data_IF_345743597797
#
_entry.id   IF_345743597797
#
_cell.length_a   1.000
_cell.length_b   1.000
_cell.length_c   1.000
_cell.angle_alpha   90.00
_cell.angle_beta   90.00
_cell.angle_gamma   90.00
#
_symmetry.space_group_name_H-M   'P 1'
#
loop_
_entity.id
_entity.type
_entity.pdbx_description
1 polymer ?
#
# COMPACT_ATOMS: atom_id res chain seq x y z
N UNK A 1 -34.74 -61.95 58.33
CA UNK A 1 -35.28 -60.45 57.80
C UNK A 1 -34.79 -60.31 56.22
N UNK A 2 -35.58 -60.83 55.40
CA UNK A 2 -34.94 -60.74 53.59
C UNK A 2 -35.18 -59.06 53.53
N UNK A 3 -34.17 -58.91 53.15
CA UNK A 3 -33.62 -57.26 52.34
C UNK A 3 -34.07 -57.69 51.04
N UNK A 4 -35.19 -56.94 50.59
CA UNK A 4 -35.73 -57.03 49.64
C UNK A 4 -35.16 -55.86 48.45
N UNK A 5 -34.05 -56.94 47.80
CA UNK A 5 -33.19 -56.01 46.77
C UNK A 5 -34.06 -55.02 45.92
N UNK A 6 -34.06 -53.99 46.40
CA UNK A 6 -34.44 -53.09 45.57
C UNK A 6 -34.10 -53.02 43.93
N UNK A 7 -34.42 -53.46 42.98
CA UNK A 7 -34.16 -53.09 41.86
C UNK A 7 -33.79 -51.58 41.05
N UNK A 8 -32.65 -51.58 41.00
CA UNK A 8 -32.61 -50.16 40.02
C UNK A 8 -33.00 -50.42 39.34
N UNK A 9 -34.28 -50.11 38.37
CA UNK A 9 -34.62 -49.51 36.77
C UNK A 9 -33.50 -49.12 35.97
N UNK A 10 -32.86 -48.03 36.38
CA UNK A 10 -32.26 -46.77 35.69
C UNK A 10 -31.05 -47.37 35.35
N UNK A 11 -29.77 -48.30 36.18
CA UNK A 11 -28.85 -48.91 35.86
C UNK A 11 -29.21 -49.85 35.18
N UNK A 12 -30.22 -50.88 35.32
CA UNK A 12 -31.02 -51.73 34.25
C UNK A 12 -31.18 -51.42 32.65
N UNK A 13 -32.02 -50.07 32.56
CA UNK A 13 -32.25 -49.28 31.46
C UNK A 13 -30.57 -48.50 31.00
N UNK A 14 -30.04 -48.96 31.66
CA UNK A 14 -28.24 -48.13 31.04
C UNK A 14 -27.69 -49.26 30.53
N UNK A 15 -27.86 -50.52 30.69
CA UNK A 15 -27.12 -51.76 30.30
C UNK A 15 -28.07 -52.78 29.36
N UNK A 16 -29.38 -52.10 29.07
CA UNK A 16 -30.05 -52.84 28.51
C UNK A 16 -29.66 -53.44 27.45
N UNK A 17 -28.73 -53.34 26.44
CA UNK A 17 -28.59 -54.35 25.69
C UNK A 17 -27.89 -55.14 26.04
N UNK A 18 -27.15 -55.82 26.95
CA UNK A 18 -26.97 -56.90 27.83
C UNK A 18 -28.35 -58.52 27.79
N UNK A 19 -29.03 -57.37 28.74
CA UNK A 19 -30.48 -58.49 28.74
C UNK A 19 -31.41 -58.62 27.59
N UNK A 20 -31.14 -57.23 26.35
CA UNK A 20 -31.28 -57.57 25.04
C UNK A 20 -30.32 -58.56 24.59
N UNK A 21 -29.02 -58.57 24.39
CA UNK A 21 -28.38 -59.59 23.46
C UNK A 21 -28.62 -61.42 24.03
N UNK A 22 -28.97 -61.23 25.46
CA UNK A 22 -28.80 -62.66 26.18
C UNK A 22 -30.26 -62.98 25.94
N UNK A 23 -31.54 -62.17 24.86
CA UNK A 23 -32.34 -62.61 25.04
C UNK A 23 -33.24 -63.24 26.21
N UNK A 24 -33.09 -62.64 27.74
CA UNK A 24 -33.18 -63.18 28.81
C UNK A 24 -34.21 -61.74 29.77
N UNK A 25 -34.36 -60.20 28.96
CA UNK A 25 -34.76 -59.34 29.47
C UNK A 25 -36.45 -59.74 29.82
N UNK A 26 -37.57 -60.33 29.43
CA UNK A 26 -38.53 -60.78 29.78
C UNK A 26 -38.54 -62.35 30.45
N UNK A 27 -37.27 -62.79 30.90
CA UNK A 27 -37.30 -63.92 31.29
C UNK A 27 -37.17 -63.42 33.06
N UNK A 28 -36.14 -62.48 33.11
CA UNK A 28 -35.62 -61.90 34.19
C UNK A 28 -36.82 -61.71 34.97
N UNK A 29 -37.10 -60.36 34.35
CA UNK A 29 -37.96 -59.01 34.85
C UNK A 29 -39.14 -59.42 34.61
N UNK A 30 -40.23 -59.13 35.72
CA UNK A 30 -41.62 -59.02 35.56
C UNK A 30 -42.07 -57.63 34.82
N UNK A 31 -43.77 -57.56 34.58
CA UNK A 31 -44.08 -57.06 33.98
C UNK A 31 -43.94 -55.71 34.83
N UNK A 32 -43.59 -55.31 36.04
CA UNK A 32 -43.49 -53.78 36.94
C UNK A 32 -42.53 -53.04 35.78
N UNK A 33 -41.31 -54.42 36.40
CA UNK A 33 -40.31 -53.69 36.43
C UNK A 33 -39.73 -53.88 34.77
N UNK A 34 -40.15 -54.15 34.30
CA UNK A 34 -40.00 -53.66 32.35
C UNK A 34 -40.34 -52.90 32.09
N UNK A 35 -41.85 -52.60 32.11
CA UNK A 35 -42.61 -50.90 32.33
C UNK A 35 -41.12 -50.39 32.62
N UNK A 36 -41.37 -50.00 34.00
CA UNK A 36 -39.96 -49.24 34.53
C UNK A 36 -38.63 -49.15 33.82
N UNK A 37 -38.32 -49.87 33.70
CA UNK A 37 -37.13 -49.97 31.95
C UNK A 37 -37.42 -49.45 31.07
N UNK A 38 -38.10 -49.93 30.40
CA UNK A 38 -38.60 -49.00 29.14
C UNK A 38 -38.77 -47.50 29.21
N UNK A 39 -39.38 -47.05 30.50
CA UNK A 39 -39.46 -45.58 30.39
C UNK A 39 -38.05 -44.63 30.59
N UNK A 40 -37.61 -45.76 31.51
CA UNK A 40 -36.29 -45.36 31.93
C UNK A 40 -35.13 -45.26 30.16
N UNK A 41 -35.06 -46.00 29.71
CA UNK A 41 -34.26 -46.67 29.04
C UNK A 41 -34.31 -45.87 27.45
N UNK A 42 -33.40 -45.67 26.84
CA UNK A 42 -32.75 -45.17 25.56
C UNK A 42 -32.60 -45.90 24.20
N UNK A 43 -33.22 -46.39 23.22
CA UNK A 43 -32.51 -47.40 22.66
C UNK A 43 -32.31 -47.04 21.31
N UNK A 44 -31.23 -47.29 20.32
CA UNK A 44 -30.97 -47.23 19.20
C UNK A 44 -32.49 -48.20 18.51
N UNK A 45 -33.14 -47.82 17.59
CA UNK A 45 -33.66 -48.15 16.45
C UNK A 45 -33.70 -49.73 16.06
N UNK A 46 -32.19 -49.84 16.00
CA UNK A 46 -32.49 -51.55 15.48
C UNK A 46 -31.97 -52.76 16.68
N UNK A 47 -31.84 -51.72 18.06
CA UNK A 47 -31.56 -52.57 19.42
C UNK A 47 -32.68 -52.91 19.87
N UNK A 48 -34.35 -52.24 19.38
CA UNK A 48 -35.29 -52.02 19.77
C UNK A 48 -36.12 -53.42 18.70
N UNK A 49 -35.62 -53.06 17.93
CA UNK A 49 -36.25 -53.99 16.50
C UNK A 49 -35.76 -55.40 17.21
N UNK A 50 -34.41 -55.56 17.57
CA UNK A 50 -34.02 -57.41 17.94
C UNK A 50 -34.23 -57.37 19.19
N UNK A 51 -35.18 -56.75 20.40
CA UNK A 51 -35.75 -56.73 21.57
C UNK A 51 -37.26 -57.33 21.35
N UNK A 52 -37.93 -56.67 19.74
CA UNK A 52 -39.01 -57.25 19.29
C UNK A 52 -39.23 -58.93 18.40
N UNK A 53 -37.73 -58.84 17.92
CA UNK A 53 -37.72 -60.06 17.07
C UNK A 53 -37.73 -61.12 17.94
N UNK A 54 -36.67 -61.10 18.91
CA UNK A 54 -36.33 -62.15 19.96
C UNK A 54 -37.49 -63.08 20.76
N UNK A 55 -38.68 -61.57 20.92
CA UNK A 55 -39.62 -61.48 22.22
C UNK A 55 -41.19 -62.36 21.11
N UNK A 56 -40.83 -62.07 19.78
CA UNK A 56 -42.60 -62.36 19.36
C UNK A 56 -42.69 -63.79 19.45
N UNK A 57 -41.35 -64.83 19.20
CA UNK A 57 -42.09 -66.44 19.32
C UNK A 57 -42.83 -67.17 20.57
N UNK A 58 -42.16 -65.83 21.82
CA UNK A 58 -42.79 -66.27 22.99
C UNK A 58 -43.71 -65.24 23.53
N UNK A 59 -44.24 -64.60 23.12
CA UNK A 59 -44.94 -63.71 23.17
C UNK A 59 -46.24 -62.99 22.57
N UNK A 60 -47.03 -62.71 22.71
CA UNK A 60 -48.39 -62.43 21.27
C UNK A 60 -47.77 -60.56 21.42
N UNK A 61 -48.61 -60.11 19.77
CA UNK A 61 -47.98 -59.23 19.79
C UNK A 61 -48.83 -57.96 20.48
N UNK A 62 -49.89 -58.02 21.35
CA UNK A 62 -50.42 -57.40 22.27
C UNK A 62 -49.98 -57.02 23.55
N UNK A 63 -49.52 -58.34 24.39
CA UNK A 63 -48.48 -58.23 25.61
C UNK A 63 -46.96 -57.58 25.16
N UNK A 64 -46.61 -57.93 23.80
CA UNK A 64 -44.94 -57.26 23.32
C UNK A 64 -45.67 -56.13 23.48
N UNK A 65 -46.29 -55.45 23.18
CA UNK A 65 -46.88 -54.14 22.25
C UNK A 65 -47.18 -53.63 23.99
N UNK A 66 -47.92 -53.65 24.85
CA UNK A 66 -48.11 -53.35 26.29
C UNK A 66 -46.43 -53.18 26.73
N UNK A 67 -45.34 -54.20 26.95
CA UNK A 67 -44.48 -54.54 27.60
C UNK A 67 -43.51 -52.99 27.07
N UNK A 68 -43.42 -52.88 25.39
CA UNK A 68 -42.83 -51.96 25.03
C UNK A 68 -42.92 -50.51 24.93
N UNK A 69 -44.69 -50.08 24.91
CA UNK A 69 -45.04 -48.96 24.51
C UNK A 69 -44.10 -47.65 24.84
N UNK A 70 -43.60 -47.79 26.51
CA UNK A 70 -43.03 -46.54 26.91
C UNK A 70 -42.10 -46.66 26.25
N UNK A 71 -41.33 -47.33 25.59
CA UNK A 71 -39.23 -47.25 25.33
C UNK A 71 -39.41 -45.92 24.50
N UNK A 72 -38.29 -45.18 24.88
CA UNK A 72 -37.99 -44.08 23.90
C UNK A 72 -36.80 -44.43 22.78
N UNK A 73 -37.37 -44.28 21.58
CA UNK A 73 -36.25 -44.63 20.79
C UNK A 73 -35.60 -43.48 19.68
N UNK A 74 -34.41 -43.69 19.65
CA UNK A 74 -33.68 -43.05 18.71
C UNK A 74 -33.99 -43.22 17.41
N UNK A 75 -33.94 -42.37 16.48
CA UNK A 75 -34.03 -43.03 14.99
C UNK A 75 -33.18 -41.66 14.16
N UNK A 76 -32.18 -41.95 13.53
CA UNK A 76 -31.28 -41.02 12.58
C UNK A 76 -32.01 -39.95 11.37
N UNK A 77 -32.48 -41.19 10.38
CA UNK A 77 -32.66 -40.97 9.42
C UNK A 77 -33.85 -41.59 8.65
N UNK A 78 -34.23 -41.19 7.43
CA UNK A 78 -35.54 -41.96 6.82
C UNK A 78 -35.87 -43.04 6.63
N UNK A 79 -34.71 -43.58 6.34
CA UNK A 79 -34.51 -44.87 6.04
C UNK A 79 -34.72 -45.70 7.14
N UNK A 80 -34.27 -45.34 8.30
CA UNK A 80 -34.13 -46.03 9.71
C UNK A 80 -35.80 -46.05 10.03
N UNK A 81 -36.02 -44.83 9.93
CA UNK A 81 -37.50 -44.91 10.43
C UNK A 81 -38.62 -45.57 9.47
N UNK A 82 -38.24 -46.06 8.53
CA UNK A 82 -39.35 -46.74 7.59
C UNK A 82 -38.66 -48.34 7.84
N UNK A 83 -37.95 -48.60 8.14
CA UNK A 83 -37.17 -49.97 8.84
C UNK A 83 -38.08 -50.31 10.03
N UNK A 84 -37.88 -49.20 10.89
CA UNK A 84 -38.56 -49.22 12.53
C UNK A 84 -40.03 -49.37 12.07
N UNK A 85 -41.05 -48.40 11.52
CA UNK A 85 -42.24 -48.60 11.08
C UNK A 85 -42.93 -49.56 10.61
N UNK A 86 -41.87 -50.72 9.60
CA UNK A 86 -42.26 -51.97 9.01
C UNK A 86 -42.28 -52.81 9.90
N UNK A 87 -41.12 -53.06 11.21
CA UNK A 87 -40.88 -53.66 12.38
C UNK A 87 -41.95 -53.65 13.18
N UNK A 88 -42.34 -52.35 13.46
CA UNK A 88 -43.80 -52.15 14.25
C UNK A 88 -44.63 -53.08 13.67
N UNK A 89 -44.91 -52.65 12.31
CA UNK A 89 -46.08 -53.64 12.01
C UNK A 89 -45.76 -55.33 11.52
N UNK A 90 -44.84 -55.45 11.89
CA UNK A 90 -44.45 -57.13 11.93
C UNK A 90 -44.54 -57.57 13.02
N UNK A 91 -44.01 -57.05 14.04
CA UNK A 91 -43.91 -57.45 15.14
C UNK A 91 -44.97 -57.47 16.27
N UNK A 92 -45.52 -55.62 16.14
CA UNK A 92 -46.50 -55.58 17.17
C UNK A 92 -48.17 -55.11 16.52
N UNK A 93 -48.08 -55.83 15.05
CA UNK A 93 -49.41 -55.53 14.23
C UNK A 93 -49.77 -54.12 13.70
N UNK A 94 -49.25 -53.38 14.10
CA UNK A 94 -49.68 -51.66 14.12
C UNK A 94 -49.39 -51.31 12.41
N UNK A 95 -51.21 -51.91 12.16
CA UNK A 95 -51.45 -51.15 10.86
C UNK A 95 -51.82 -49.93 10.57
N UNK A 96 -51.91 -48.89 11.57
CA UNK A 96 -52.05 -47.76 11.39
C UNK A 96 -51.19 -47.09 11.01
N UNK A 97 -50.22 -47.42 10.62
CA UNK A 97 -48.66 -46.31 9.64
C UNK A 97 -48.62 -47.14 8.30
N UNK A 98 -49.34 -47.74 7.74
CA UNK A 98 -49.24 -48.27 6.29
C UNK A 98 -48.81 -47.46 5.63
N UNK A 99 -49.99 -46.26 5.60
CA UNK A 99 -49.93 -45.26 4.61
C UNK A 99 -49.11 -44.57 4.75
N UNK A 100 -48.69 -44.46 6.08
CA UNK A 100 -47.27 -43.42 6.65
C UNK A 100 -45.81 -43.78 5.90
N UNK A 101 -45.42 -45.48 5.82
CA UNK A 101 -44.81 -46.02 5.41
C UNK A 101 -44.57 -45.86 4.10
N UNK A 102 -45.70 -45.93 3.31
CA UNK A 102 -45.28 -45.79 1.59
C UNK A 102 -45.36 -43.92 1.45
N UNK A 103 -45.81 -43.12 2.18
CA UNK A 103 -45.56 -42.08 2.07
C UNK A 103 -43.80 -41.52 1.99
N UNK A 104 -43.34 -41.78 3.52
CA UNK A 104 -42.16 -41.75 3.87
C UNK A 104 -40.75 -42.39 2.98
N UNK A 105 -41.70 -43.50 2.07
CA UNK A 105 -40.71 -44.28 0.99
C UNK A 105 -40.88 -43.20 -0.40
N UNK A 106 -41.86 -42.84 -0.39
CA UNK A 106 -41.99 -41.46 -1.90
C UNK A 106 -41.57 -40.86 -1.77
N UNK A 107 -41.28 -39.79 -0.51
CA UNK A 107 -40.44 -39.13 -0.22
C UNK A 107 -39.37 -39.12 0.08
N UNK A 108 -38.28 -40.46 0.08
CA UNK A 108 -37.22 -40.84 0.03
C UNK A 108 -36.46 -41.23 -1.49
N UNK A 109 -38.13 -41.81 -2.38
CA UNK A 109 -37.34 -41.86 -3.44
C UNK A 109 -37.49 -40.68 -4.53
N UNK A 110 -38.92 -39.44 -4.21
CA UNK A 110 -38.59 -38.33 -5.17
C UNK A 110 -37.95 -36.91 -4.46
N UNK A 111 -37.37 -37.66 -3.51
CA UNK A 111 -36.08 -36.41 -3.00
C UNK A 111 -35.29 -36.16 -4.66
N UNK A 112 -35.31 -37.49 -5.18
CA UNK A 112 -34.16 -37.31 -6.33
C UNK A 112 -34.62 -36.74 -7.92
N UNK A 113 -36.05 -36.82 -7.73
CA UNK A 113 -36.69 -36.25 -9.26
C UNK A 113 -37.97 -35.39 -8.77
N UNK A 114 -38.03 -34.43 -9.09
CA UNK A 114 -39.08 -33.69 -10.00
C UNK A 114 -39.55 -31.76 -9.41
N UNK A 115 -38.73 -31.47 -9.03
CA UNK A 115 -39.17 -29.77 -8.69
C UNK A 115 -37.95 -28.82 -8.35
N UNK A 116 -36.69 -29.35 -9.71
CA UNK A 116 -35.73 -27.93 -9.10
C UNK A 116 -35.40 -27.66 -10.53
N UNK A 117 -36.08 -27.96 -11.93
CA UNK A 117 -34.93 -27.58 -13.26
C UNK A 117 -35.42 -25.98 -13.51
N UNK A 118 -36.37 -25.69 -12.75
CA UNK A 118 -36.70 -24.11 -13.24
C UNK A 118 -35.69 -22.90 -12.51
N UNK A 119 -35.88 -23.26 -11.13
CA UNK A 119 -34.98 -22.01 -10.41
C UNK A 119 -33.39 -22.48 -10.88
N UNK A 120 -33.22 -23.83 -10.69
CA UNK A 120 -31.65 -24.19 -10.99
C UNK A 120 -31.48 -23.37 -12.36
N UNK A 121 -32.38 -23.85 -13.65
CA UNK A 121 -31.90 -22.58 -14.28
C UNK A 121 -31.93 -21.55 -14.57
N UNK A 122 -32.45 -20.99 -14.13
CA UNK A 122 -32.44 -19.48 -13.67
C UNK A 122 -31.26 -19.08 -13.16
N UNK A 123 -31.02 -19.92 -11.95
CA UNK A 123 -29.39 -19.32 -11.00
C UNK A 123 -28.13 -19.60 -12.55
N UNK A 124 -28.53 -20.62 -12.98
CA UNK A 124 -27.61 -20.73 -14.20
C UNK A 124 -27.11 -20.07 -15.03
N UNK A 125 -28.64 -19.47 -15.15
CA UNK A 125 -28.25 -18.40 -16.23
C UNK A 125 -27.75 -16.65 -15.61
N UNK A 126 -28.16 -16.81 -14.20
CA UNK A 126 -27.44 -15.60 -13.79
C UNK A 126 -26.01 -15.86 -13.97
N UNK A 127 -26.11 -17.03 -12.93
CA UNK A 127 -23.93 -17.22 -12.72
C UNK A 127 -23.59 -16.98 -14.08
N UNK A 128 -23.82 -17.51 -15.46
CA UNK A 128 -23.31 -16.95 -16.27
C UNK A 128 -22.90 -15.81 -17.18
N UNK A 129 -24.19 -14.53 -16.56
CA UNK A 129 -24.26 -13.73 -16.74
C UNK A 129 -23.39 -12.74 -16.06
N UNK A 130 -23.25 -13.15 -14.63
CA UNK A 130 -21.94 -12.67 -13.72
C UNK A 130 -20.89 -12.93 -13.74
N UNK A 131 -20.70 -13.87 -14.24
CA UNK A 131 -18.97 -14.23 -14.65
C UNK A 131 -19.05 -13.68 -16.19
N UNK A 132 -19.66 -13.58 -16.92
CA UNK A 132 -19.32 -12.39 -18.01
C UNK A 132 -18.97 -11.01 -17.55
N UNK A 133 -19.83 -10.44 -16.85
CA UNK A 133 -19.69 -9.07 -16.21
C UNK A 133 -17.86 -9.25 -15.57
N UNK A 134 -17.88 -10.16 -14.70
CA UNK A 134 -16.36 -10.09 -13.98
C UNK A 134 -15.59 -10.47 -15.23
N UNK A 135 -15.56 -11.45 -16.09
CA UNK A 135 -14.39 -11.10 -16.74
C UNK A 135 -14.41 -10.14 -17.85
N UNK A 136 -15.10 -9.26 -18.12
CA UNK A 136 -15.11 -7.88 -19.20
C UNK A 136 -14.71 -7.20 -17.86
N UNK A 137 -14.97 -6.93 -16.35
CA UNK A 137 -14.50 -6.25 -15.37
C UNK A 137 -12.89 -6.43 -15.13
N UNK A 138 -12.50 -7.57 -15.30
CA UNK A 138 -10.99 -8.15 -15.11
C UNK A 138 -9.98 -7.57 -16.62
N UNK A 139 -10.56 -7.49 -17.75
CA UNK A 139 -10.35 -7.35 -18.87
C UNK A 139 -9.61 -5.45 -18.73
N UNK A 140 -10.40 -5.41 -18.04
CA UNK A 140 -10.98 -3.80 -17.84
C UNK A 140 -9.79 -2.91 -16.87
N UNK A 141 -9.67 -3.75 -15.53
CA UNK A 141 -8.58 -3.77 -14.68
C UNK A 141 -7.34 -4.49 -15.39
N UNK A 142 -6.90 -4.92 -16.21
CA UNK A 142 -5.85 -5.52 -16.84
C UNK A 142 -5.86 -4.03 -17.39
N UNK A 143 -6.44 -3.40 -18.14
CA UNK A 143 -5.90 -2.85 -19.43
C UNK A 143 -5.72 -1.27 -18.42
N UNK A 144 -6.49 -0.84 -17.11
CA UNK A 144 -5.77 0.22 -16.26
C UNK A 144 -4.59 -0.23 -15.58
N UNK A 145 -4.00 -1.52 -15.30
CA UNK A 145 -2.77 -1.80 -14.83
C UNK A 145 -1.59 -1.34 -15.73
N UNK A 146 -2.42 -1.71 -17.26
CA UNK A 146 -1.14 -1.43 -18.00
C UNK A 146 -0.94 0.22 -18.20
N UNK A 147 -2.07 1.12 -18.37
CA UNK A 147 -2.20 2.59 -18.69
C UNK A 147 -0.67 2.74 -17.50
N UNK A 148 -1.08 2.60 -15.99
CA UNK A 148 -0.56 2.58 -14.83
C UNK A 148 0.56 2.74 -14.73
N UNK A 149 1.65 1.33 -15.10
CA UNK A 149 2.82 1.18 -15.57
C UNK A 149 3.47 1.75 -16.44
N UNK A 150 2.22 2.46 -17.81
CA UNK A 150 3.14 3.26 -18.31
C UNK A 150 2.97 4.38 -18.40
N UNK A 151 2.02 4.92 -17.57
CA UNK A 151 2.37 6.28 -16.61
C UNK A 151 3.42 6.63 -15.48
N UNK A 152 3.67 5.36 -14.92
CA UNK A 152 4.39 5.41 -13.87
C UNK A 152 6.08 5.55 -14.46
N UNK A 153 6.31 4.88 -15.56
CA UNK A 153 7.63 5.05 -15.94
C UNK A 153 7.65 6.37 -16.87
N UNK A 154 6.60 7.10 -17.28
CA UNK A 154 6.70 8.15 -17.99
C UNK A 154 6.82 9.37 -17.27
N UNK A 155 6.17 9.30 -15.81
CA UNK A 155 6.30 10.01 -14.52
C UNK A 155 8.03 9.70 -13.79
N UNK A 156 9.01 8.67 -14.08
CA UNK A 156 10.01 8.40 -13.79
C UNK A 156 11.30 9.37 -14.95
N UNK A 157 10.76 8.92 -15.93
CA UNK A 157 11.37 9.75 -16.99
C UNK A 157 11.67 11.41 -17.25
N UNK A 158 10.80 11.61 -16.51
CA UNK A 158 10.25 13.36 -16.55
C UNK A 158 10.87 13.73 -15.10
N UNK A 159 11.07 12.83 -14.31
CA UNK A 159 11.91 13.32 -13.10
C UNK A 159 13.33 13.27 -12.90
N UNK A 160 13.86 11.99 -13.45
CA UNK A 160 14.93 11.90 -13.81
C UNK A 160 15.61 13.33 -14.71
N UNK A 161 14.43 13.66 -16.24
CA UNK A 161 14.99 14.88 -17.22
C UNK A 161 14.96 16.28 -16.01
N UNK A 162 14.20 16.51 -14.97
CA UNK A 162 14.13 17.72 -14.25
C UNK A 162 15.25 17.49 -13.20
N UNK A 163 15.74 16.52 -12.64
CA UNK A 163 16.78 16.78 -12.04
C UNK A 163 18.05 17.14 -12.78
N UNK A 164 18.58 16.31 -13.79
CA UNK A 164 19.35 17.03 -14.54
C UNK A 164 19.32 18.29 -14.91
N UNK A 165 18.07 18.81 -15.65
CA UNK A 165 17.85 20.37 -15.69
C UNK A 165 18.39 21.33 -14.33
N UNK A 166 18.16 20.75 -13.02
CA UNK A 166 18.27 21.22 -11.75
C UNK A 166 19.35 21.44 -11.47
N UNK A 167 20.51 20.51 -12.01
CA UNK A 167 21.69 20.27 -11.93
C UNK A 167 22.35 21.28 -12.61
N UNK A 168 21.98 21.58 -13.81
CA UNK A 168 22.26 22.28 -14.86
C UNK A 168 21.99 23.54 -14.18
N UNK A 169 21.18 24.05 -14.09
CA UNK A 169 20.92 25.59 -13.48
C UNK A 169 21.92 25.94 -12.31
N UNK A 170 22.14 24.69 -11.00
CA UNK A 170 22.58 25.62 -10.42
C UNK A 170 24.22 25.44 -11.04
N UNK A 171 24.52 25.40 -11.85
CA UNK A 171 26.46 25.05 -12.16
C UNK A 171 25.89 26.43 -12.91
N UNK A 172 24.80 26.92 -13.85
CA UNK A 172 25.05 28.09 -14.54
C UNK A 172 24.34 29.27 -13.67
N UNK A 173 24.10 29.24 -12.57
CA UNK A 173 23.78 30.08 -11.46
C UNK A 173 25.31 30.65 -10.78
N UNK A 174 26.08 29.27 -10.09
CA UNK A 174 27.22 29.63 -9.89
C UNK A 174 28.55 30.40 -11.01
N UNK A 175 28.22 30.00 -12.10
CA UNK A 175 29.15 30.83 -13.17
C UNK A 175 28.67 31.72 -13.02
N UNK A 176 27.62 32.56 -13.12
CA UNK A 176 27.17 34.06 -13.55
C UNK A 176 27.56 34.47 -12.29
N UNK A 177 27.51 33.59 -11.00
CA UNK A 177 27.97 34.43 -9.85
C UNK A 177 29.29 35.14 -9.89
N UNK A 178 30.43 34.13 -10.36
CA UNK A 178 31.57 33.75 -10.30
C UNK A 178 32.23 35.00 -11.65
N UNK A 179 30.99 34.77 -12.99
CA UNK A 179 31.80 36.07 -13.39
C UNK A 179 31.24 38.09 -12.89
N UNK A 180 29.71 37.64 -12.42
CA UNK A 180 29.46 38.86 -11.93
C UNK A 180 30.46 39.47 -10.46
N UNK A 181 31.15 38.57 -9.71
CA UNK A 181 32.41 38.75 -9.02
C UNK A 181 33.57 39.26 -9.93
N UNK A 182 33.72 38.73 -10.77
CA UNK A 182 35.34 39.52 -11.70
C UNK A 182 35.03 40.98 -12.56
N UNK A 183 33.31 40.75 -12.55
CA UNK A 183 32.85 42.47 -13.69
C UNK A 183 33.04 43.15 -12.41
N UNK A 184 32.88 43.33 -10.86
CA UNK A 184 33.17 43.83 -10.30
C UNK A 184 34.53 44.56 -9.89
N UNK A 185 35.19 43.53 -10.30
CA UNK A 185 36.76 43.60 -9.84
C UNK A 185 37.22 44.49 -11.03
N UNK A 186 37.03 43.85 -11.92
CA UNK A 186 37.56 44.79 -13.10
C UNK A 186 37.11 46.62 -13.20
N UNK A 187 35.76 46.58 -12.80
CA UNK A 187 35.40 48.29 -12.67
C UNK A 187 36.03 48.80 -12.04
N UNK A 188 36.22 48.05 -10.77
CA UNK A 188 37.40 48.80 -9.45
C UNK A 188 38.28 49.23 -9.92
N UNK A 189 39.16 48.50 -10.84
CA UNK A 189 40.02 48.47 -11.50
C UNK A 189 40.44 49.53 -12.29
N UNK A 190 39.78 49.05 -13.28
CA UNK A 190 39.14 50.45 -14.23
C UNK A 190 39.20 51.85 -13.44
N UNK A 191 38.31 51.92 -12.76
CA UNK A 191 38.06 53.37 -11.70
C UNK A 191 39.27 53.55 -11.16
N UNK A 192 40.33 53.05 -10.85
CA UNK A 192 41.88 53.42 -10.09
C UNK A 192 42.19 53.95 -11.50
N UNK A 193 42.64 52.58 -12.34
CA UNK A 193 43.36 53.43 -13.48
C UNK A 193 42.88 54.68 -14.17
N UNK A 194 41.61 55.25 -14.53
CA UNK A 194 41.16 56.39 -14.46
C UNK A 194 41.69 57.39 -13.60
N UNK A 195 41.38 57.08 -12.84
CA UNK A 195 41.97 58.12 -11.47
C UNK A 195 43.21 58.35 -11.43
N UNK A 196 44.19 57.15 -12.12
CA UNK A 196 45.36 57.80 -12.41
C UNK A 196 46.11 58.16 -13.64
N UNK A 197 45.18 58.05 -14.24
CA UNK A 197 45.33 58.83 -15.56
C UNK A 197 45.27 60.13 -15.61
N UNK A 198 43.93 60.75 -14.85
CA UNK A 198 43.40 61.85 -15.17
C UNK A 198 44.48 62.78 -13.92
N UNK A 199 44.95 61.98 -12.71
CA UNK A 199 46.07 62.86 -11.47
C UNK A 199 47.61 62.91 -12.93
N UNK A 200 47.92 62.26 -13.18
CA UNK A 200 48.61 62.50 -15.01
C UNK A 200 48.61 63.02 -16.16
N UNK A 201 47.49 63.54 -16.34
CA UNK A 201 47.62 64.75 -17.24
C UNK A 201 47.12 65.58 -16.71
N UNK A 202 46.80 66.19 -15.29
CA UNK A 202 47.11 67.32 -14.79
C UNK A 202 48.45 67.81 -14.39
N UNK A 203 49.40 66.37 -13.40
CA UNK A 203 50.97 66.82 -14.02
C UNK A 203 51.54 67.51 -15.35
N UNK A 204 51.32 66.38 -16.36
CA UNK A 204 51.76 67.03 -17.60
C UNK A 204 50.96 68.28 -17.69
N UNK A 205 50.20 68.94 -17.93
CA UNK A 205 49.28 69.97 -17.90
C UNK A 205 50.45 71.57 -17.11
N UNK A 206 50.75 70.82 -15.67
CA UNK A 206 51.98 71.60 -14.84
C UNK A 206 52.96 71.90 -15.67
N UNK A 207 53.49 70.95 -15.87
CA UNK A 207 54.89 70.68 -16.56
C UNK A 207 55.05 70.96 -17.88
N UNK A 208 53.96 71.74 -18.72
CA UNK A 208 53.71 71.99 -19.80
C UNK A 208 53.75 73.81 -19.53
N UNK A 209 52.96 74.26 -18.45
CA UNK A 209 52.84 75.40 -18.68
C UNK A 209 54.06 76.46 -17.98
N UNK A 210 54.94 75.38 -16.82
CA UNK A 210 55.94 75.75 -16.03
C UNK A 210 57.19 75.75 -17.50
N UNK A 211 57.29 75.05 -18.28
CA UNK A 211 58.31 74.88 -19.26
C UNK A 211 57.87 76.32 -20.60
N UNK A 212 56.65 76.59 -20.97
CA UNK A 212 56.42 77.89 -21.14
C UNK A 212 56.84 78.99 -20.38
N UNK A 213 56.55 79.00 -19.09
CA UNK A 213 57.43 80.22 -18.36
C UNK A 213 58.91 80.01 -18.33
N UNK A 214 59.46 79.12 -18.25
CA UNK A 214 60.87 79.09 -18.51
C UNK A 214 61.03 79.27 -20.08
N UNK A 215 60.82 79.37 -20.84
CA UNK A 215 60.90 79.55 -22.39
C UNK A 215 60.89 80.92 -22.14
N UNK A 216 60.12 81.29 -22.04
CA UNK A 216 59.76 83.13 -22.09
C UNK A 216 61.34 83.50 -20.92
N UNK A 217 61.35 83.21 -19.74
CA UNK A 217 62.10 83.94 -19.15
C UNK A 217 63.64 83.80 -19.60
N UNK A 218 64.31 82.52 -20.56
CA UNK A 218 64.97 82.29 -21.33
C UNK A 218 64.86 83.75 -22.29
N UNK A 219 64.18 83.61 -23.43
CA UNK A 219 64.42 84.44 -23.99
C UNK A 219 64.55 86.16 -23.84
N UNK A 220 63.42 86.36 -22.62
CA UNK A 220 63.38 88.10 -21.55
C UNK A 220 65.00 87.72 -21.73
N UNK A 221 66.02 87.07 -20.86
CA UNK A 221 67.55 86.85 -20.59
C UNK A 221 68.31 86.79 -21.81
N UNK A 222 68.21 86.39 -23.00
CA UNK A 222 68.86 86.53 -23.99
C UNK A 222 68.34 88.14 -24.47
N UNK A 223 67.14 88.75 -24.61
CA UNK A 223 67.37 89.85 -25.14
C UNK A 223 67.67 91.08 -24.65
N UNK A 224 68.11 90.44 -23.15
CA UNK A 224 69.01 91.16 -21.89
C UNK A 224 70.67 90.91 -22.32
N UNK A 225 71.09 89.88 -22.60
CA UNK A 225 72.84 90.05 -22.53
C UNK A 225 72.61 90.28 -23.87
N UNK A 226 72.06 90.61 -25.13
CA UNK A 226 71.94 91.11 -26.41
C UNK A 226 72.49 92.47 -26.11
N UNK A 227 71.61 93.28 -25.35
CA UNK A 227 71.35 94.70 -25.30
C UNK A 227 72.71 94.97 -24.69
N UNK A 228 73.20 94.44 -23.50
CA UNK A 228 74.49 94.36 -22.47
C UNK A 228 75.46 94.26 -22.87
N UNK A 229 75.35 93.20 -24.62
CA UNK A 229 76.54 93.16 -25.29
C UNK A 229 76.97 94.28 -26.40
N UNK A 230 75.76 94.78 -26.96
CA UNK A 230 75.98 95.80 -27.80
C UNK A 230 76.53 97.18 -26.99
N UNK A 231 76.05 97.52 -25.61
CA UNK A 231 76.10 98.52 -24.95
C UNK A 231 77.92 98.43 -24.81
N UNK A 232 78.26 97.26 -23.83
CA UNK A 232 79.31 96.72 -24.27
C UNK A 232 80.59 97.38 -25.52
N UNK A 233 80.37 96.75 -26.28
CA UNK A 233 80.82 96.87 -27.71
C UNK A 233 80.65 98.40 -27.63
N UNK A 234 79.85 99.03 -27.89
CA UNK A 234 79.55 100.92 -27.81
C UNK A 234 81.12 101.55 -26.96
N UNK A 235 80.94 100.97 -25.55
CA UNK A 235 81.71 101.59 -24.85
C UNK A 235 83.23 101.81 -24.74
N UNK A 236 83.51 100.03 -25.52
CA UNK A 236 84.05 99.79 -25.64
C UNK A 236 85.27 100.82 -27.06
N UNK A 237 84.71 101.03 -28.26
CA UNK A 237 84.49 102.00 -29.32
C UNK A 237 84.69 102.74 -28.45
N UNK A 238 84.09 103.99 -28.09
CA UNK A 238 84.40 105.36 -27.12
C UNK A 238 85.59 105.07 -26.41
N UNK A 239 85.96 104.18 -25.85
CA UNK A 239 86.99 104.24 -25.28
C UNK A 239 88.31 104.11 -25.58
N UNK A 240 88.33 103.15 -26.99
CA UNK A 240 89.23 103.44 -27.81
C UNK A 240 89.70 104.67 -28.77
N UNK A 241 88.55 105.61 -28.59
CA UNK A 241 88.20 106.68 -29.38
C UNK A 241 89.36 107.85 -28.22
N UNK A 242 88.84 107.74 -26.84
CA UNK A 242 89.72 108.42 -26.05
C UNK A 242 91.16 108.31 -26.01
N UNK A 243 91.33 106.80 -25.95
CA UNK A 243 92.68 106.76 -26.03
C UNK A 243 93.40 107.28 -27.16
N UNK A 244 93.16 107.27 -28.02
CA UNK A 244 93.47 107.93 -29.75
C UNK A 244 94.12 109.34 -28.87
N UNK A 245 92.61 109.89 -28.68
CA UNK A 245 92.60 111.34 -28.32
C UNK A 245 93.61 111.97 -27.64
N UNK A 246 93.88 111.07 -25.95
CA UNK A 246 94.86 111.18 -25.13
C UNK A 246 96.04 111.21 -25.45
N UNK A 247 96.69 109.94 -26.32
CA UNK A 247 97.81 109.74 -27.00
C UNK A 247 98.22 111.14 -27.90
N UNK A 248 97.07 111.34 -28.61
CA UNK A 248 97.11 112.55 -29.77
C UNK A 248 97.60 113.84 -29.04
N UNK A 249 97.63 113.77 -27.33
CA UNK A 249 97.73 115.30 -26.67
C UNK A 249 98.80 115.14 -25.70
N UNK A 250 99.71 113.75 -25.71
CA UNK A 250 100.85 113.70 -25.30
C UNK A 250 101.94 113.45 -25.63
N UNK A 251 102.03 114.19 -27.32
CA UNK A 251 102.84 114.41 -28.14
C UNK A 251 103.09 115.78 -28.74
#
# INVERSE_FOLDING_TARGET
>A
MSQELSINHQYIASHISDFIEDGKLFVVFDKQDILKIMEFGYFYYDEFINLLKQSSPTMDATDLYIYTRCANIYIDNCKDAVTFLKSLRRYLKMELFNDVIDILYKCQTQGSSGETNSESQANDQEVQLLKSQIQKKDEKIAQFMEEIDKLQKDIQIKETSINQSGEENNKLKNDIRAKTTLIDQINEENGKIKRAIQSKDAQNNQIKEENDRLKRDIQNKETTINQITEENSNLKRELQEKEVIVNAHNE
#
